data_IF_410976539979
#
_entry.id   IF_410976539979
#
_cell.length_a   1.000
_cell.length_b   1.000
_cell.length_c   1.000
_cell.angle_alpha   90.00
_cell.angle_beta   90.00
_cell.angle_gamma   90.00
#
_symmetry.space_group_name_H-M   'P 1'
#
loop_
_entity.id
_entity.type
_entity.pdbx_description
1 polymer ?
#
# COMPACT_ATOMS: atom_id res chain seq x y z
N UNK A 1 -7.70 -10.19 -5.72
CA UNK A 1 -7.79 -9.36 -6.27
C UNK A 1 -7.30 -8.28 -6.79
N UNK A 2 -7.48 -6.71 -7.26
CA UNK A 2 -6.64 -5.43 -7.53
C UNK A 2 -7.26 -3.89 -7.06
N UNK A 3 -6.77 -3.62 -6.03
CA UNK A 3 -7.07 -2.17 -5.49
C UNK A 3 -7.49 -1.38 -7.01
N UNK A 4 -8.29 -1.07 -7.34
CA UNK A 4 -8.08 0.34 -8.70
C UNK A 4 -8.96 1.76 -8.12
N UNK A 5 -8.62 2.54 -8.67
CA UNK A 5 -9.59 3.98 -8.68
C UNK A 5 -10.42 3.76 -9.75
N UNK A 6 -11.51 3.73 -9.64
CA UNK A 6 -12.06 4.16 -10.63
C UNK A 6 -13.49 5.00 -10.68
N UNK A 7 -14.24 5.15 -12.15
CA UNK A 7 -14.61 6.48 -12.09
C UNK A 7 -16.34 5.53 -12.20
N UNK A 8 -17.21 5.73 -11.58
CA UNK A 8 -18.71 5.20 -11.96
C UNK A 8 -19.33 6.22 -13.23
N UNK A 9 -19.84 5.20 -14.24
CA UNK A 9 -20.37 6.05 -15.32
C UNK A 9 -21.40 6.89 -15.17
N UNK A 10 -21.88 8.22 -15.49
CA UNK A 10 -22.46 9.35 -15.21
C UNK A 10 -21.66 10.24 -14.08
N UNK A 11 -20.63 9.84 -13.53
CA UNK A 11 -20.33 10.76 -12.25
C UNK A 11 -18.70 11.04 -12.19
N UNK A 12 -18.53 12.27 -12.15
CA UNK A 12 -17.18 13.01 -12.01
C UNK A 12 -16.21 12.76 -10.73
N UNK A 13 -16.74 11.80 -9.43
CA UNK A 13 -16.14 11.23 -8.32
C UNK A 13 -15.02 10.23 -9.03
N UNK A 14 -14.05 10.33 -8.14
CA UNK A 14 -12.76 9.04 -8.45
C UNK A 14 -13.01 8.20 -7.29
N UNK A 15 -13.50 6.74 -7.07
CA UNK A 15 -13.59 6.53 -5.68
C UNK A 15 -12.31 4.96 -6.06
N UNK A 16 -12.36 4.67 -4.10
CA UNK A 16 -11.37 3.24 -4.65
C UNK A 16 -12.22 2.15 -4.31
N UNK A 17 -11.82 1.25 -5.41
CA UNK A 17 -12.72 -0.05 -5.25
C UNK A 17 -11.98 -1.39 -5.38
N UNK A 18 -12.28 -2.66 -4.96
CA UNK A 18 -11.95 -4.00 -5.05
C UNK A 18 -11.92 -4.18 -6.74
N UNK A 19 -11.29 -4.44 -7.48
CA UNK A 19 -11.30 -5.97 -8.94
C UNK A 19 -11.53 -6.53 -8.55
N UNK A 20 -12.55 -7.56 -8.87
CA UNK A 20 -13.29 -8.86 -9.14
C UNK A 20 -13.38 -10.00 -10.08
N UNK A 21 -13.71 -10.76 -10.69
CA UNK A 21 -13.86 -11.77 -11.40
C UNK A 21 -15.45 -10.82 -12.14
N UNK A 22 -16.60 -10.50 -10.99
CA UNK A 22 -17.53 -9.91 -10.73
C UNK A 22 -17.93 -8.63 -11.05
N UNK A 23 -16.73 -7.50 -11.06
CA UNK A 23 -16.84 -6.00 -11.07
C UNK A 23 -16.19 -5.88 -9.80
N UNK A 24 -16.24 -4.30 -9.63
CA UNK A 24 -15.64 -3.37 -9.25
C UNK A 24 -16.21 -3.42 -7.64
N UNK A 25 -15.85 -3.60 -6.51
CA UNK A 25 -16.59 -3.31 -5.46
C UNK A 25 -16.30 -2.10 -4.76
N UNK A 26 -16.88 -0.74 -4.60
CA UNK A 26 -16.48 0.27 -4.19
C UNK A 26 -16.33 -0.32 -2.82
N UNK A 27 -15.62 0.55 -1.75
CA UNK A 27 -15.36 0.20 -0.66
C UNK A 27 -17.00 0.57 0.24
N UNK A 28 -17.79 1.69 -0.52
CA UNK A 28 -19.07 1.45 -0.36
C UNK A 28 -20.00 0.79 -0.76
N UNK A 29 -20.19 0.43 -1.97
CA UNK A 29 -21.13 -0.45 -2.71
C UNK A 29 -20.60 -0.95 -3.74
N UNK A 30 -21.50 -2.34 -4.62
CA UNK A 30 -20.90 -2.98 -5.68
C UNK A 30 -21.24 -2.38 -7.32
N UNK A 31 -20.43 -2.61 -7.99
CA UNK A 31 -20.63 -1.33 -9.67
C UNK A 31 -20.47 -2.83 -10.42
N UNK A 32 -21.22 -2.83 -11.72
CA UNK A 32 -20.93 -3.48 -12.25
C UNK A 32 -19.91 -3.16 -12.94
N UNK A 33 -19.16 -4.33 -13.87
CA UNK A 33 -17.86 -4.02 -14.33
C UNK A 33 -17.97 -3.42 -15.87
N UNK A 34 -19.23 -3.34 -16.80
CA UNK A 34 -19.14 -2.75 -17.52
C UNK A 34 -19.60 -1.48 -17.72
N UNK A 35 -19.72 -0.72 -15.86
CA UNK A 35 -20.04 0.95 -16.15
C UNK A 35 -18.63 1.28 -15.46
N UNK A 36 -17.43 0.32 -14.87
CA UNK A 36 -16.91 1.15 -15.11
C UNK A 36 -15.75 1.30 -16.26
N UNK A 37 -14.61 2.49 -15.89
CA UNK A 37 -13.34 3.21 -16.44
C UNK A 37 -12.17 2.58 -15.93
N UNK A 38 -11.56 1.63 -15.82
CA UNK A 38 -10.27 1.64 -14.69
C UNK A 38 -9.33 3.06 -15.12
N UNK A 39 -9.16 3.72 -14.72
CA UNK A 39 -7.62 4.28 -15.00
C UNK A 39 -6.79 3.11 -14.20
N UNK A 40 -5.39 3.82 -14.70
CA UNK A 40 -4.11 3.22 -14.48
C UNK A 40 -4.38 3.63 -13.01
N UNK A 41 -3.30 2.35 -12.24
CA UNK A 41 -2.67 2.28 -11.31
C UNK A 41 -2.60 3.82 -10.51
N UNK A 42 -3.02 3.97 -9.26
CA UNK A 42 -2.29 5.36 -8.80
C UNK A 42 -1.17 5.56 -9.36
N UNK A 43 -0.75 6.24 -9.89
CA UNK A 43 1.34 6.25 -10.11
C UNK A 43 1.51 6.66 -9.03
N UNK A 44 1.95 5.66 -7.92
CA UNK A 44 2.74 5.70 -6.60
C UNK A 44 1.96 6.12 -5.46
N UNK A 45 1.18 5.35 -5.31
CA UNK A 45 0.64 5.23 -3.95
C UNK A 45 1.65 5.42 -3.15
N UNK A 46 1.84 5.71 -2.11
CA UNK A 46 3.38 5.93 -0.92
C UNK A 46 3.83 4.77 -0.77
N UNK A 47 4.73 4.56 -0.40
CA UNK A 47 5.25 3.58 0.24
C UNK A 47 4.84 2.20 1.66
N UNK A 48 3.22 3.07 1.43
CA UNK A 48 2.39 2.64 2.47
C UNK A 48 1.55 1.00 2.29
N UNK A 49 1.47 0.86 1.05
CA UNK A 49 0.58 -0.67 0.27
C UNK A 49 1.21 -1.53 -0.34
N UNK A 50 1.56 -2.48 -0.68
CA UNK A 50 2.07 -3.66 -1.03
C UNK A 50 0.73 -4.31 -1.91
N UNK A 51 0.37 -4.72 -1.12
CA UNK A 51 -0.89 -5.73 -1.90
C UNK A 51 -2.52 -4.86 -0.97
N UNK A 52 -3.05 -5.35 -1.74
CA UNK A 52 -4.55 -5.83 -0.47
C UNK A 52 -5.04 -7.29 -0.89
N UNK A 53 -5.40 -8.04 -0.16
CA UNK A 53 -5.83 -9.22 0.10
C UNK A 53 -7.36 -9.17 0.98
N UNK A 54 -8.55 -10.15 0.38
CA UNK A 54 -9.76 -10.35 1.54
C UNK A 54 -9.50 -11.40 2.22
N UNK A 55 -10.16 -11.03 3.43
CA UNK A 55 -10.25 -12.34 4.52
C UNK A 55 -10.87 -13.68 4.44
N UNK A 56 -11.23 -14.21 2.78
CA UNK A 56 -11.03 -15.35 2.50
C UNK A 56 -9.86 -15.81 1.74
N UNK A 57 -8.67 -14.93 1.46
CA UNK A 57 -7.46 -15.27 1.10
C UNK A 57 -6.38 -15.45 2.11
N UNK A 58 -6.60 -14.85 2.78
CA UNK A 58 -5.96 -14.91 4.42
C UNK A 58 -6.90 -15.80 5.16
N UNK A 59 -6.36 -17.57 5.69
CA UNK A 59 -7.18 -18.70 6.46
C UNK A 59 -6.43 -18.06 7.96
N UNK A 60 -5.63 -17.31 8.43
CA UNK A 60 -5.26 -16.78 9.44
C UNK A 60 -3.98 -15.56 9.50
N UNK A 61 -4.67 -14.32 9.95
CA UNK A 61 -4.03 -13.58 10.01
C UNK A 61 -2.52 -13.50 10.35
N UNK A 62 -2.41 -14.13 11.63
CA UNK A 62 -1.47 -14.36 12.46
C UNK A 62 -0.58 -15.39 12.15
N UNK A 63 -0.77 -16.02 10.56
CA UNK A 63 0.33 -16.81 9.69
C UNK A 63 0.65 -16.48 8.73
N UNK A 64 1.44 -15.77 8.25
CA UNK A 64 1.92 -15.22 7.40
C UNK A 64 3.14 -14.40 7.13
N UNK A 65 4.01 -15.22 6.07
CA UNK A 65 5.44 -15.38 6.20
C UNK A 65 6.09 -13.97 5.60
N UNK A 66 6.35 -13.20 5.78
CA UNK A 66 7.44 -11.97 5.46
C UNK A 66 9.17 -11.95 5.28
N UNK A 67 9.08 -11.62 3.93
CA UNK A 67 10.69 -11.23 3.87
C UNK A 67 11.07 -10.38 3.12
N UNK A 68 12.15 -10.00 3.79
CA UNK A 68 12.57 -8.26 2.82
C UNK A 68 14.02 -8.01 2.88
N UNK A 69 14.69 -7.71 1.72
CA UNK A 69 15.65 -7.70 0.98
C UNK A 69 16.34 -6.20 0.64
N UNK A 70 17.67 -6.10 0.99
CA UNK A 70 17.77 -4.46 0.46
C UNK A 70 19.57 -4.93 -0.23
N UNK A 71 19.45 -4.68 -1.62
CA UNK A 71 20.60 -5.22 -2.58
C UNK A 71 20.90 -6.53 -2.51
N UNK A 72 19.73 -7.64 -2.45
CA UNK A 72 19.94 -8.61 -1.88
C UNK A 72 20.76 -9.79 -0.47
N UNK A 73 20.79 -8.68 0.16
CA UNK A 73 20.96 -8.87 1.80
C UNK A 73 19.45 -9.06 2.59
N UNK A 74 18.98 -10.61 3.00
CA UNK A 74 18.05 -10.44 3.65
C UNK A 74 18.13 -9.43 5.08
N UNK A 75 16.97 -8.58 5.20
CA UNK A 75 16.98 -8.02 6.73
C UNK A 75 15.83 -8.21 7.52
N UNK A 76 14.49 -8.81 6.78
CA UNK A 76 13.62 -8.96 7.67
C UNK A 76 13.43 -10.66 6.99
N UNK A 77 13.10 -11.47 7.80
CA UNK A 77 12.58 -12.65 7.43
C UNK A 77 11.56 -13.76 9.14
N UNK A 78 10.12 -13.34 9.03
CA UNK A 78 9.52 -13.70 10.08
C UNK A 78 8.54 -13.83 9.76
N UNK A 79 7.02 -14.76 10.32
CA UNK A 79 5.61 -14.82 10.54
C UNK A 79 5.15 -13.80 11.23
N UNK A 80 3.96 -13.35 10.72
CA UNK A 80 3.20 -12.90 11.65
C UNK A 80 2.41 -13.37 12.75
N UNK A 81 2.70 -14.86 13.14
CA UNK A 81 2.94 -15.29 14.46
C UNK A 81 3.75 -14.66 15.66
N UNK A 82 4.65 -14.01 15.22
CA UNK A 82 5.75 -13.20 15.93
C UNK A 82 4.90 -11.61 16.61
N UNK A 83 3.85 -11.37 16.27
CA UNK A 83 3.03 -9.93 16.61
C UNK A 83 3.07 -10.15 17.67
N UNK A 84 3.69 -9.00 18.73
CA UNK A 84 3.23 -8.92 19.99
C UNK A 84 1.22 -8.80 20.49
N UNK A 85 1.08 -8.11 19.35
CA UNK A 85 -0.22 -7.98 19.70
C UNK A 85 -0.97 -8.22 18.10
N UNK A 86 -2.48 -9.82 18.97
CA UNK A 86 -2.67 -10.35 17.27
C UNK A 86 -3.94 -9.39 16.49
N UNK A 87 -4.06 -9.97 15.51
CA UNK A 87 -4.56 -8.98 14.33
C UNK A 87 -6.22 -9.19 15.28
N UNK A 88 -6.74 -10.03 15.50
CA UNK A 88 -8.41 -10.07 17.00
C UNK A 88 -8.01 -9.04 18.01
N UNK A 89 -6.99 -8.96 18.58
CA UNK A 89 -7.17 -7.91 19.46
C UNK A 89 -6.68 -6.22 19.17
N UNK A 90 -6.30 -6.40 18.16
CA UNK A 90 -6.05 -4.83 17.63
C UNK A 90 -7.25 -4.81 17.17
N UNK A 91 -7.71 -5.13 16.61
CA UNK A 91 -9.23 -5.36 15.64
C UNK A 91 -10.43 -4.60 16.98
N UNK A 92 -10.35 -5.61 18.06
CA UNK A 92 -10.86 -5.05 19.08
C UNK A 92 -10.97 -3.56 20.03
N UNK A 93 -9.13 -3.47 20.18
CA UNK A 93 -8.48 -2.13 20.74
C UNK A 93 -8.94 -0.72 19.88
N UNK A 94 -9.09 -1.09 17.86
CA UNK A 94 -9.21 -0.03 17.12
C UNK A 94 -10.61 0.13 16.82
N UNK A 95 -11.57 -0.76 17.42
CA UNK A 95 -13.09 -0.41 18.02
C UNK A 95 -13.77 0.17 18.78
N UNK A 96 -12.58 0.76 19.83
CA UNK A 96 -13.13 1.63 20.75
C UNK A 96 -13.10 2.71 20.61
N UNK A 97 -12.69 3.22 19.10
CA UNK A 97 -13.58 4.37 18.56
C UNK A 97 -14.73 3.79 16.87
N UNK A 98 -15.42 4.97 16.45
CA UNK A 98 -15.87 4.59 15.10
C UNK A 98 -14.76 4.38 13.83
N UNK A 99 -14.99 2.94 13.44
CA UNK A 99 -13.87 2.58 12.47
C UNK A 99 -14.85 2.87 11.12
N UNK A 100 -14.46 3.53 10.03
CA UNK A 100 -15.51 3.37 8.75
C UNK A 100 -14.44 2.32 7.43
N UNK A 101 -15.24 2.01 6.66
CA UNK A 101 -14.65 0.98 6.05
C UNK A 101 -13.82 1.95 4.57
N UNK A 102 -12.64 1.67 4.37
CA UNK A 102 -11.45 1.96 4.07
C UNK A 102 -10.30 2.38 5.41
N UNK A 103 -10.46 2.66 6.47
CA UNK A 103 -9.74 3.14 7.71
C UNK A 103 -8.59 1.27 7.65
N UNK A 104 -7.59 2.00 7.99
CA UNK A 104 -6.50 0.97 8.11
C UNK A 104 -5.98 0.97 9.10
N UNK A 105 -5.57 -0.25 9.92
CA UNK A 105 -5.21 -0.35 11.04
C UNK A 105 -3.42 -1.25 10.67
N UNK A 106 -2.21 -0.12 10.95
CA UNK A 106 -0.98 -0.11 11.15
C UNK A 106 -0.65 -1.24 12.34
N UNK A 107 -0.33 -2.25 11.93
CA UNK A 107 -0.07 -3.05 13.05
C UNK A 107 1.04 -3.70 13.61
N UNK A 108 1.93 -2.71 12.84
CA UNK A 108 3.21 -2.58 13.39
C UNK A 108 4.21 -3.06 12.46
N UNK A 109 5.17 -3.13 13.05
CA UNK A 109 6.73 -3.82 12.21
C UNK A 109 7.43 -4.75 13.20
N UNK A 110 7.95 -5.31 12.50
CA UNK A 110 8.76 -6.47 13.28
C UNK A 110 10.26 -5.81 13.54
N UNK A 111 11.06 -5.51 14.66
CA UNK A 111 12.00 -4.79 15.18
C UNK A 111 13.31 -5.47 14.46
N UNK A 112 13.40 -7.12 13.99
CA UNK A 112 14.34 -7.29 13.90
C UNK A 112 14.89 -6.91 11.95
N UNK A 113 16.21 -6.72 12.11
CA UNK A 113 16.87 -6.37 10.90
C UNK A 113 16.60 -4.74 10.20
N UNK A 114 15.51 -3.89 11.02
CA UNK A 114 15.68 -2.80 10.54
C UNK A 114 17.00 -2.00 10.61
N UNK A 115 16.97 -1.25 9.50
CA UNK A 115 17.96 -0.36 8.89
C UNK A 115 17.76 0.66 8.60
N UNK A 116 18.44 1.73 7.80
CA UNK A 116 18.01 2.98 7.06
C UNK A 116 18.32 2.00 5.83
N UNK A 117 17.56 2.63 4.66
CA UNK A 117 17.27 2.27 3.41
C UNK A 117 17.90 4.23 2.65
N UNK A 118 18.97 3.46 2.17
CA UNK A 118 19.63 4.99 1.26
C UNK A 118 19.06 5.02 -0.43
N UNK A 119 19.57 6.17 -0.82
CA UNK A 119 19.02 6.74 -2.19
C UNK A 119 19.69 5.62 -3.24
N UNK A 120 18.64 4.73 -4.19
CA UNK A 120 18.97 3.78 -5.14
C UNK A 120 19.14 2.50 -5.08
N UNK A 121 19.35 1.76 -3.33
CA UNK A 121 19.38 1.03 -3.25
C UNK A 121 18.08 -0.05 -3.52
N UNK A 122 18.25 -1.32 -4.39
CA UNK A 122 17.25 -2.49 -4.41
C UNK A 122 16.80 -2.88 -3.17
N UNK A 123 15.57 -2.55 -3.27
CA UNK A 123 14.77 -3.35 -2.41
C UNK A 123 13.69 -4.53 -2.99
N UNK A 124 13.68 -5.29 -2.31
CA UNK A 124 12.95 -6.69 -2.58
C UNK A 124 12.07 -6.78 -1.37
N UNK A 125 10.71 -7.21 -1.68
CA UNK A 125 9.83 -7.75 -0.48
C UNK A 125 9.12 -9.11 -1.30
N UNK A 126 9.03 -9.80 -0.13
CA UNK A 126 7.93 -11.13 -0.17
C UNK A 126 6.91 -11.43 0.86
N UNK A 127 5.62 -10.99 0.12
CA UNK A 127 4.99 -11.63 1.46
C UNK A 127 3.88 -12.94 1.33
N UNK A 128 4.68 -14.01 1.63
CA UNK A 128 4.63 -15.36 1.21
C UNK A 128 2.96 -15.57 0.75
N UNK A 129 2.70 -16.05 -0.72
CA UNK A 129 1.08 -16.38 -1.50
C UNK A 129 0.73 -15.45 -1.63
N UNK A 130 0.97 -13.80 -1.26
CA UNK A 130 -0.09 -12.72 -1.04
C UNK A 130 0.66 -11.64 -2.30
N UNK A 131 1.69 -11.23 -1.99
CA UNK A 131 2.84 -10.50 -2.67
C UNK A 131 4.00 -10.03 -2.80
N UNK A 132 4.53 -10.15 -4.26
CA UNK A 132 6.10 -9.93 -4.03
C UNK A 132 6.23 -8.23 -5.05
N UNK A 133 7.06 -7.62 -4.70
CA UNK A 133 7.53 -6.44 -5.36
C UNK A 133 9.17 -6.34 -5.19
N UNK A 134 9.71 -6.17 -6.54
CA UNK A 134 11.61 -5.41 -6.08
C UNK A 134 11.53 -3.18 -6.53
N UNK A 135 11.43 -2.45 -5.36
CA UNK A 135 11.31 -1.68 -6.21
C UNK A 135 12.66 -0.99 -5.52
N UNK A 136 13.20 0.57 -6.58
CA UNK A 136 13.94 0.76 -5.71
C UNK A 136 13.82 2.18 -5.20
N UNK A 137 15.12 2.04 -3.71
CA UNK A 137 14.77 3.44 -2.65
C UNK A 137 14.77 4.57 -3.90
N UNK A 138 14.47 5.86 -3.49
CA UNK A 138 14.53 7.07 -3.80
C UNK A 138 14.49 7.68 -2.80
N UNK A 139 15.16 8.95 -2.39
CA UNK A 139 15.33 9.79 -1.61
C UNK A 139 14.04 10.93 -2.05
N UNK A 140 13.70 11.84 -1.03
CA UNK A 140 12.63 13.07 -1.82
C UNK A 140 13.35 13.77 -2.69
N UNK A 141 14.61 14.07 -2.27
CA UNK A 141 15.56 14.81 -2.59
C UNK A 141 15.64 14.61 -4.72
N UNK A 142 15.56 12.84 -5.04
CA UNK A 142 15.68 12.23 -6.24
C UNK A 142 14.29 12.92 -6.78
N UNK A 143 13.11 12.39 -6.17
CA UNK A 143 12.15 12.52 -6.84
C UNK A 143 11.55 14.40 -7.34
N UNK A 144 12.57 15.15 -6.82
CA UNK A 144 11.73 16.71 -6.91
C UNK A 144 13.07 17.31 -8.00
N UNK A 145 13.74 16.69 -8.31
CA UNK A 145 15.17 17.13 -9.77
C UNK A 145 13.92 17.00 -11.38
N UNK A 146 13.69 17.62 -12.06
CA UNK A 146 14.19 18.72 -13.17
C UNK A 146 12.78 19.90 -13.55
N UNK A 147 12.75 20.68 -12.20
CA UNK A 147 12.20 21.97 -12.66
C UNK A 147 12.98 23.15 -12.33
N UNK A 148 13.02 23.63 -13.82
CA UNK A 148 13.76 25.10 -13.79
C UNK A 148 13.26 26.27 -13.13
N UNK A 149 14.10 26.39 -11.91
CA UNK A 149 13.65 27.47 -11.19
C UNK A 149 14.46 29.00 -12.14
N UNK A 150 13.91 29.38 -12.97
CA UNK A 150 13.52 30.68 -13.58
C UNK A 150 13.65 31.62 -12.69
N UNK A 151 14.72 32.29 -11.90
CA UNK A 151 15.03 32.86 -10.88
C UNK A 151 14.46 34.53 -11.98
N UNK A 152 13.25 34.99 -11.39
CA UNK A 152 13.04 36.38 -11.92
C UNK A 152 13.85 37.17 -11.15
N UNK A 153 14.98 37.76 -11.00
CA UNK A 153 15.75 38.47 -10.01
C UNK A 153 14.67 40.16 -9.91
N UNK A 154 14.07 39.72 -8.48
CA UNK A 154 13.47 41.27 -8.35
C UNK A 154 14.50 41.73 -8.12
N UNK A 155 14.74 43.16 -9.09
CA UNK A 155 15.11 43.84 -8.48
C UNK A 155 14.46 44.82 -7.99
N UNK A 156 14.99 45.10 -5.96
CA UNK A 156 14.48 46.02 -5.61
C UNK A 156 15.59 47.45 -5.94
N UNK A 157 14.93 48.43 -5.93
CA UNK A 157 15.19 50.08 -6.00
C UNK A 157 15.33 50.47 -4.90
#
# INVERSE_FOLDING_TARGET
MKLVSFQPAGTRDILPGVLTERGVVSVADAVPLSDVRLRAPLPQPGKILACIATADEIPEPNDVHVQFWVDGQLRHNYNTDDMEHRVPELIEFATTITLNSGDIIACGTNHEGLGPLQDGEAVEFDIHGLAHAAPRARSAQALMGEGRVHGSRLDQS
#
